data_IF_090871788569
#
_entry.id   IF_090871788569
#
_cell.length_a   1.000
_cell.length_b   1.000
_cell.length_c   1.000
_cell.angle_alpha   90.00
_cell.angle_beta   90.00
_cell.angle_gamma   90.00
#
_symmetry.space_group_name_H-M   'P 1'
#
loop_
_entity.id
_entity.type
_entity.pdbx_description
1 polymer ?
#
# COMPACT_ATOMS: atom_id res chain seq x y z
N UNK A 1 13.29 4.33 12.75
CA UNK A 1 13.46 4.37 11.31
C UNK A 1 14.03 5.93 11.78
N UNK A 2 15.81 6.38 11.61
CA UNK A 2 16.12 7.73 11.58
C UNK A 2 16.26 8.07 9.65
N UNK A 3 16.66 9.14 9.74
CA UNK A 3 16.83 9.87 8.52
C UNK A 3 18.41 9.62 8.18
N UNK A 4 18.98 8.98 6.86
CA UNK A 4 20.51 9.08 6.57
C UNK A 4 20.91 10.18 6.61
N UNK A 5 22.10 10.33 6.70
CA UNK A 5 23.02 11.37 6.98
C UNK A 5 23.63 12.14 5.09
N UNK A 6 23.06 11.10 4.28
CA UNK A 6 23.97 11.19 2.75
C UNK A 6 23.34 9.92 1.84
N UNK A 7 23.63 10.10 0.95
CA UNK A 7 23.74 9.41 -0.49
C UNK A 7 21.93 9.01 -0.94
N UNK A 8 21.67 8.45 -1.85
CA UNK A 8 20.34 8.54 -2.33
C UNK A 8 19.06 8.33 -1.71
N UNK A 9 19.26 7.91 -0.72
CA UNK A 9 17.81 7.97 0.51
C UNK A 9 18.13 8.89 1.21
N UNK A 10 18.89 9.89 1.18
CA UNK A 10 19.13 11.26 2.30
C UNK A 10 17.72 12.06 2.47
N UNK A 11 17.02 12.02 1.58
CA UNK A 11 15.35 12.62 1.44
C UNK A 11 14.14 11.44 1.49
N UNK A 12 14.83 10.28 1.76
CA UNK A 12 13.51 9.49 1.94
C UNK A 12 12.75 9.86 3.24
N UNK A 13 11.53 10.21 3.40
CA UNK A 13 10.94 9.71 4.81
C UNK A 13 11.24 9.23 6.15
N UNK A 14 11.63 9.51 7.20
CA UNK A 14 11.76 8.77 8.26
C UNK A 14 10.69 9.37 9.44
N UNK A 15 11.10 8.10 10.86
CA UNK A 15 10.04 8.89 11.99
C UNK A 15 10.85 10.00 12.43
N UNK A 16 12.40 9.69 12.82
CA UNK A 16 13.30 10.81 13.15
C UNK A 16 13.96 11.38 11.90
N UNK A 17 14.02 12.62 11.68
CA UNK A 17 14.18 13.21 10.60
C UNK A 17 16.13 13.96 10.65
N UNK A 18 16.19 14.92 9.92
CA UNK A 18 17.75 15.47 10.10
C UNK A 18 17.81 16.52 10.94
N UNK A 19 16.58 17.07 11.41
CA UNK A 19 16.94 17.97 12.79
C UNK A 19 16.99 17.14 14.49
N UNK A 20 16.58 15.86 13.82
CA UNK A 20 16.73 14.38 15.23
C UNK A 20 15.67 15.18 16.24
N UNK A 21 15.11 15.94 16.03
CA UNK A 21 13.94 16.62 17.33
C UNK A 21 12.96 15.50 17.40
N UNK A 22 11.94 15.39 18.44
CA UNK A 22 10.87 14.57 18.93
C UNK A 22 9.66 15.23 18.76
N UNK A 23 9.20 16.77 18.43
CA UNK A 23 8.61 17.80 18.40
C UNK A 23 8.26 17.95 16.68
N UNK A 24 8.54 17.19 15.91
CA UNK A 24 7.91 17.09 14.69
C UNK A 24 6.88 16.33 14.57
N UNK A 25 5.88 16.58 13.61
CA UNK A 25 4.50 16.17 12.93
C UNK A 25 4.44 14.49 13.05
N UNK A 26 5.45 14.42 12.08
CA UNK A 26 5.55 12.96 11.99
C UNK A 26 5.83 12.04 13.21
N UNK A 27 7.24 12.68 13.70
CA UNK A 27 7.30 11.90 15.40
C UNK A 27 5.63 11.64 16.25
N UNK A 28 5.42 12.80 16.33
CA UNK A 28 4.01 12.81 17.14
C UNK A 28 2.75 11.99 16.22
N UNK A 29 2.71 11.80 15.14
CA UNK A 29 1.79 11.00 14.43
C UNK A 29 2.13 9.58 14.78
N UNK A 30 3.46 9.50 14.56
CA UNK A 30 3.83 7.82 14.53
C UNK A 30 4.01 7.30 16.28
N UNK A 31 4.36 7.98 17.29
CA UNK A 31 4.20 8.21 18.81
C UNK A 31 2.84 7.82 18.88
N UNK A 32 1.69 8.64 18.45
CA UNK A 32 0.04 8.53 18.54
C UNK A 32 -0.20 6.95 17.76
N UNK A 33 -0.38 6.82 16.78
CA UNK A 33 -0.01 5.05 16.40
C UNK A 33 0.38 4.29 17.43
N UNK A 34 1.78 4.36 17.55
CA UNK A 34 2.39 3.53 18.29
C UNK A 34 1.64 3.16 19.89
N UNK A 35 0.65 4.20 20.14
CA UNK A 35 -0.28 4.03 21.18
C UNK A 35 -1.67 3.14 20.90
N UNK A 36 -1.33 3.78 20.05
CA UNK A 36 -3.03 2.95 19.61
C UNK A 36 -2.57 1.31 19.05
N UNK A 37 -2.12 1.06 18.69
CA UNK A 37 -1.25 0.19 18.44
C UNK A 37 -1.36 -0.60 20.14
N UNK A 38 -0.42 -0.52 20.75
CA UNK A 38 0.12 -0.68 22.19
C UNK A 38 -1.62 -1.38 22.80
N UNK A 39 -2.41 -0.05 22.33
CA UNK A 39 -4.62 -0.18 23.17
C UNK A 39 -4.89 -1.23 22.46
N UNK A 40 -4.48 -1.58 21.37
CA UNK A 40 -5.27 -2.75 20.36
C UNK A 40 -4.78 -3.91 20.88
N UNK A 41 -3.37 -3.98 21.02
CA UNK A 41 -2.72 -5.42 21.60
C UNK A 41 -3.01 -6.65 20.44
N UNK A 42 -3.70 -8.00 21.17
CA UNK A 42 -3.78 -8.94 20.23
C UNK A 42 -4.48 -8.75 19.47
N UNK A 43 -5.46 -8.27 19.35
CA UNK A 43 -6.89 -8.46 18.77
C UNK A 43 -7.02 -8.67 17.40
N UNK A 44 -5.65 -8.27 16.89
CA UNK A 44 -5.45 -7.94 15.70
C UNK A 44 -4.60 -9.23 14.81
N UNK A 45 -4.19 -9.99 15.53
CA UNK A 45 -3.54 -11.39 15.32
C UNK A 45 -4.10 -12.03 14.78
N UNK A 46 -4.10 -12.84 13.77
CA UNK A 46 -4.96 -13.70 13.37
C UNK A 46 -6.41 -13.76 12.37
N UNK A 47 -6.54 -12.08 12.59
CA UNK A 47 -8.24 -11.65 11.41
C UNK A 47 -7.51 -12.10 10.14
N UNK A 48 -8.34 -12.49 9.44
CA UNK A 48 -8.81 -12.69 7.72
C UNK A 48 -9.83 -11.92 7.48
N UNK A 49 -9.29 -11.14 6.16
CA UNK A 49 -10.34 -10.77 5.38
C UNK A 49 -11.47 -11.25 4.63
N UNK A 50 -12.72 -11.33 5.17
CA UNK A 50 -13.71 -12.36 3.79
C UNK A 50 -13.82 -11.67 2.81
N UNK A 51 -13.03 -11.88 1.65
CA UNK A 51 -13.10 -11.33 0.40
C UNK A 51 -14.32 -12.22 -0.53
N UNK A 52 -15.24 -11.57 -1.25
CA UNK A 52 -15.95 -12.42 -1.74
C UNK A 52 -15.54 -12.79 -3.22
N UNK A 53 -14.78 -11.93 -3.57
CA UNK A 53 -14.04 -12.11 -5.13
C UNK A 53 -12.42 -11.95 -5.03
N UNK A 54 -11.88 -12.83 -6.41
CA UNK A 54 -10.39 -12.81 -6.20
C UNK A 54 -9.74 -11.97 -7.64
N UNK A 55 -8.71 -11.59 -7.45
CA UNK A 55 -8.06 -11.15 -9.15
C UNK A 55 -6.61 -12.13 -9.43
N UNK A 56 -7.10 -13.06 -10.36
CA UNK A 56 -5.44 -13.32 -10.50
C UNK A 56 -4.45 -12.62 -10.80
N UNK A 57 -3.11 -13.00 -9.96
CA UNK A 57 -2.14 -11.85 -10.43
C UNK A 57 -0.82 -13.06 -11.19
N UNK A 58 -0.29 -12.57 -12.20
CA UNK A 58 0.91 -13.83 -12.11
C UNK A 58 1.89 -13.10 -13.27
N UNK A 59 2.86 -13.70 -12.59
CA UNK A 59 4.09 -12.87 -13.23
C UNK A 59 5.01 -12.63 -14.54
N UNK A 60 4.42 -14.34 -15.19
CA UNK A 60 4.65 -14.59 -15.91
C UNK A 60 3.98 -13.94 -17.36
N UNK A 61 2.45 -13.74 -16.97
CA UNK A 61 1.71 -12.90 -17.70
C UNK A 61 2.12 -11.06 -17.59
N UNK A 62 2.13 -10.59 -16.83
CA UNK A 62 3.34 -9.65 -16.25
C UNK A 62 4.26 -9.38 -17.61
N UNK A 63 5.21 -9.99 -17.18
CA UNK A 63 6.51 -9.73 -18.15
C UNK A 63 5.86 -10.18 -19.81
N UNK A 64 4.88 -11.18 -20.21
CA UNK A 64 4.58 -11.28 -21.27
C UNK A 64 3.92 -10.05 -22.24
N UNK A 65 3.14 -9.27 -21.29
CA UNK A 65 2.28 -8.30 -22.02
C UNK A 65 3.68 -6.95 -21.82
N UNK A 66 4.32 -6.69 -20.54
CA UNK A 66 5.52 -5.51 -21.32
C UNK A 66 6.21 -5.81 -21.87
N UNK A 67 6.56 -7.25 -22.44
CA UNK A 67 7.70 -7.32 -23.27
C UNK A 67 7.38 -7.69 -24.71
N UNK A 68 5.82 -7.78 -24.69
CA UNK A 68 5.27 -8.24 -26.24
C UNK A 68 5.03 -6.55 -27.02
N UNK A 69 5.74 -6.99 -28.44
CA UNK A 69 5.16 -6.00 -29.30
C UNK A 69 3.71 -6.09 -29.65
N UNK A 70 2.73 -6.37 -28.59
CA UNK A 70 1.48 -6.69 -28.68
C UNK A 70 0.47 -5.49 -29.84
N UNK A 71 -0.40 -4.91 -30.00
CA UNK A 71 -1.35 -4.81 -30.85
C UNK A 71 -1.86 -3.42 -30.46
N UNK A 72 -1.75 -3.32 -28.82
CA UNK A 72 -1.93 -2.03 -28.39
C UNK A 72 -0.90 -1.61 -27.62
N UNK A 73 0.33 -0.90 -27.78
CA UNK A 73 1.01 -0.16 -26.83
C UNK A 73 0.62 0.61 -25.46
N UNK A 74 -0.71 0.84 -25.75
CA UNK A 74 -1.41 1.71 -24.03
C UNK A 74 -1.49 0.50 -22.90
N UNK A 75 -1.56 -0.57 -23.25
CA UNK A 75 -2.23 -1.73 -22.53
C UNK A 75 -0.79 -1.75 -21.32
N UNK A 76 -1.17 -1.57 -20.13
CA UNK A 76 -0.34 -2.02 -19.16
C UNK A 76 -0.41 -3.25 -18.12
N UNK A 77 -0.21 -4.17 -17.91
CA UNK A 77 -0.32 -4.89 -16.95
C UNK A 77 -0.55 -4.76 -15.88
N UNK A 78 -0.18 -4.09 -14.75
CA UNK A 78 -0.48 -3.54 -13.81
C UNK A 78 -1.74 -2.48 -13.55
N UNK A 79 -1.64 -1.36 -14.12
CA UNK A 79 -2.72 0.11 -14.24
C UNK A 79 -3.93 -1.12 -14.73
N UNK A 80 -3.59 -1.61 -15.57
CA UNK A 80 -5.40 -2.59 -15.68
C UNK A 80 -5.87 -3.41 -14.35
N UNK A 81 -4.56 -4.20 -13.97
CA UNK A 81 -5.17 -4.38 -13.07
C UNK A 81 -5.86 -4.33 -11.90
N UNK A 82 -4.58 -2.85 -11.29
CA UNK A 82 -5.19 -1.69 -10.21
C UNK A 82 -6.73 -1.26 -10.69
N UNK A 83 -7.17 -0.33 -11.88
CA UNK A 83 -8.50 -0.30 -12.23
C UNK A 83 -9.45 -1.23 -12.10
N UNK A 84 -9.48 -2.56 -12.41
CA UNK A 84 -10.09 -3.67 -12.54
C UNK A 84 -10.30 -3.91 -10.61
N UNK A 85 -9.06 -3.84 -10.08
CA UNK A 85 -9.73 -4.14 -8.63
C UNK A 85 -10.30 -2.83 -7.50
N UNK A 86 -10.01 -1.72 -8.26
CA UNK A 86 -11.15 -0.43 -8.14
C UNK A 86 -12.52 -0.45 -8.21
N UNK A 87 -12.51 -0.74 -9.37
CA UNK A 87 -14.09 -0.91 -9.65
C UNK A 87 -14.61 -1.94 -8.93
N UNK A 88 -14.34 -2.95 -8.91
CA UNK A 88 -14.98 -4.34 -8.21
C UNK A 88 -14.71 -3.78 -6.48
N UNK A 89 -14.40 -3.12 -5.85
CA UNK A 89 -14.86 -2.20 -4.54
C UNK A 89 -15.80 -1.47 -4.36
N UNK A 90 -16.13 -0.45 -5.48
CA UNK A 90 -17.18 0.18 -5.64
C UNK A 90 -18.65 -0.73 -5.94
N UNK A 91 -18.44 -1.70 -6.94
CA UNK A 91 -19.54 -2.42 -7.06
C UNK A 91 -19.90 -3.66 -5.49
N UNK A 92 -18.63 -3.33 -4.87
CA UNK A 92 -19.51 -4.66 -3.61
C UNK A 92 -20.07 -3.79 -2.83
N UNK A 93 -19.50 -2.65 -2.12
CA UNK A 93 -20.22 -2.16 -0.94
C UNK A 93 -21.45 -1.45 -1.05
N UNK A 94 -22.11 -1.52 -2.35
CA UNK A 94 -22.88 -0.91 -2.35
C UNK A 94 -24.29 -1.97 -2.31
N UNK A 95 -23.89 -3.05 -2.25
CA UNK A 95 -25.06 -4.16 -1.90
C UNK A 95 -24.57 -5.12 -0.32
N UNK A 96 -24.38 -4.15 0.49
CA UNK A 96 -24.31 -4.37 2.10
C UNK A 96 -24.87 -3.68 2.52
N UNK A 97 -25.57 -2.60 2.63
CA UNK A 97 -25.88 -1.29 2.77
C UNK A 97 -27.30 -0.98 2.43
N UNK A 98 -28.01 -2.24 2.45
CA UNK A 98 -29.11 -2.95 2.85
C UNK A 98 -29.37 -3.76 3.08
#
# INVERSE_FOLDING_TARGET
MRASRGACEMTHGAVLDHSGRLDTRTFREVAGLGKEDEAVGRILLGARTPARCALLVDWDSWWAVEMAGGPNRNLRYLPRMRRSASMRVARTCSRVVT
#
